data_IF_012289608176
#
_entry.id   IF_012289608176
#
_cell.length_a   1.000
_cell.length_b   1.000
_cell.length_c   1.000
_cell.angle_alpha   90.00
_cell.angle_beta   90.00
_cell.angle_gamma   90.00
#
_symmetry.space_group_name_H-M   'P 1'
#
loop_
_entity.id
_entity.type
_entity.pdbx_description
1 polymer ?
#
# COMPACT_ATOMS: atom_id res chain seq x y z
N UNK A 1 5.93 8.58 9.38
CA UNK A 1 5.95 7.53 8.39
C UNK A 1 4.10 7.14 8.49
N UNK A 2 3.37 7.44 7.70
CA UNK A 2 1.28 6.86 7.66
C UNK A 2 1.83 5.81 7.14
N UNK A 3 1.17 4.60 6.99
CA UNK A 3 1.03 3.60 6.21
C UNK A 3 -0.74 3.12 6.37
N UNK A 4 -1.21 2.74 5.29
CA UNK A 4 -2.13 2.35 5.21
C UNK A 4 -2.40 0.66 4.89
N UNK A 5 -2.93 -0.63 5.72
CA UNK A 5 -3.04 -1.81 5.50
C UNK A 5 -4.14 -2.40 5.01
N UNK A 6 -4.32 -2.87 3.68
CA UNK A 6 -5.96 -2.78 3.09
C UNK A 6 -6.04 -4.96 2.41
N UNK A 7 -6.40 -5.38 3.70
CA UNK A 7 -6.73 -6.76 2.95
C UNK A 7 -8.28 -7.32 3.96
N UNK A 8 -8.83 -8.13 3.14
CA UNK A 8 -10.18 -8.63 3.73
C UNK A 8 -9.95 -9.94 4.97
N UNK A 9 -8.70 -10.27 4.70
CA UNK A 9 -8.40 -11.47 5.78
C UNK A 9 -7.48 -11.22 6.94
N UNK A 10 -8.20 -11.43 8.03
CA UNK A 10 -7.65 -10.77 9.27
C UNK A 10 -6.35 -11.50 10.12
N UNK A 11 -6.02 -12.40 9.79
CA UNK A 11 -4.63 -12.92 9.92
C UNK A 11 -3.42 -12.74 8.66
N UNK A 12 -4.03 -12.27 7.22
CA UNK A 12 -2.55 -11.68 7.05
C UNK A 12 -2.79 -9.98 7.38
N UNK A 13 -3.73 -8.97 7.75
CA UNK A 13 -3.43 -8.04 8.15
C UNK A 13 -2.76 -8.06 9.19
N UNK A 14 -3.37 -9.24 10.14
CA UNK A 14 -2.56 -9.35 11.55
C UNK A 14 -0.73 -9.49 11.66
N UNK A 15 -0.51 -10.59 10.60
CA UNK A 15 0.42 -11.07 10.24
C UNK A 15 1.58 -10.02 9.76
N UNK A 16 0.75 -9.06 9.04
CA UNK A 16 1.73 -8.24 7.75
C UNK A 16 1.88 -7.42 9.36
N UNK A 17 0.94 -6.70 9.74
CA UNK A 17 1.03 -5.37 11.10
C UNK A 17 2.11 -5.87 11.82
N UNK A 18 1.90 -7.26 12.36
CA UNK A 18 3.28 -7.33 13.34
C UNK A 18 4.76 -7.18 12.74
N UNK A 19 4.93 -7.77 11.51
CA UNK A 19 5.78 -7.82 11.06
C UNK A 19 6.63 -6.51 10.53
N UNK A 20 5.83 -5.47 10.42
CA UNK A 20 6.11 -3.87 10.03
C UNK A 20 6.32 -3.30 11.15
N UNK A 21 5.94 -3.70 12.22
CA UNK A 21 6.23 -3.56 13.92
C UNK A 21 7.66 -3.50 14.36
N UNK A 22 7.58 -4.83 14.03
CA UNK A 22 8.91 -5.13 14.22
C UNK A 22 10.26 -4.92 13.66
N UNK A 23 10.23 -4.54 12.28
CA UNK A 23 11.01 -4.06 11.59
C UNK A 23 10.87 -2.97 11.59
N UNK A 24 9.99 -1.92 12.32
CA UNK A 24 10.31 -0.33 13.21
C UNK A 24 9.90 0.43 11.70
N UNK A 25 9.22 -0.18 11.10
CA UNK A 25 8.92 0.30 9.67
C UNK A 25 8.20 1.61 9.65
N UNK A 26 6.58 1.91 10.94
CA UNK A 26 6.38 2.71 11.15
C UNK A 26 5.16 2.23 12.19
N UNK A 27 4.85 3.24 13.42
CA UNK A 27 4.41 3.24 14.09
C UNK A 27 3.22 3.72 14.30
N UNK A 28 2.45 4.36 13.02
CA UNK A 28 1.22 5.09 12.55
C UNK A 28 0.65 3.60 11.48
N UNK A 29 0.02 2.75 11.90
CA UNK A 29 -0.21 1.60 10.72
C UNK A 29 -1.93 2.12 10.85
N UNK A 30 -2.83 2.21 9.87
CA UNK A 30 -4.13 1.63 9.82
C UNK A 30 -4.37 0.58 8.57
N UNK A 31 -5.11 0.13 9.76
CA UNK A 31 -5.80 -1.37 8.48
C UNK A 31 -6.83 -1.20 8.63
N UNK A 32 -7.33 -1.62 7.06
CA UNK A 32 -8.75 -1.80 6.60
C UNK A 32 -8.97 -3.17 6.10
N UNK A 33 -10.15 -3.54 6.31
CA UNK A 33 -10.65 -4.85 5.64
C UNK A 33 -11.45 -4.75 4.50
N UNK A 34 -12.23 -3.37 4.40
CA UNK A 34 -12.41 -2.89 3.54
C UNK A 34 -12.03 -1.61 2.12
N UNK A 35 -11.72 -1.87 1.03
CA UNK A 35 -10.93 -1.29 0.47
C UNK A 35 -11.63 -0.07 0.21
N UNK A 36 -13.04 0.21 0.00
CA UNK A 36 -13.60 1.26 -0.12
C UNK A 36 -13.49 2.37 1.28
N UNK A 37 -14.02 1.96 2.34
CA UNK A 37 -13.58 2.59 3.67
C UNK A 37 -12.01 3.39 3.70
N UNK A 38 -10.82 2.21 3.27
CA UNK A 38 -9.50 3.05 3.14
C UNK A 38 -9.46 4.04 1.76
N UNK A 39 -10.33 3.79 0.55
CA UNK A 39 -10.28 4.83 -0.35
C UNK A 39 -10.74 6.41 -0.16
N UNK A 40 -12.04 6.09 1.17
CA UNK A 40 -13.20 7.26 1.67
C UNK A 40 -11.99 8.22 2.16
N UNK A 41 -11.51 7.22 3.24
CA UNK A 41 -10.43 7.76 4.40
C UNK A 41 -8.99 8.68 3.52
N UNK A 42 -8.92 7.82 2.12
CA UNK A 42 -7.53 8.59 1.88
C UNK A 42 -7.58 9.62 0.66
N UNK A 43 -9.24 9.71 0.41
CA UNK A 43 -9.54 10.87 -0.75
C UNK A 43 -9.69 11.93 0.52
N UNK A 44 -10.69 11.58 1.59
CA UNK A 44 -10.30 13.20 2.41
C UNK A 44 -9.12 13.50 2.85
N UNK A 45 -7.76 12.32 2.69
CA UNK A 45 -6.37 13.39 3.24
C UNK A 45 -5.86 13.08 2.33
N UNK A 46 -6.13 13.62 0.90
CA UNK A 46 -4.83 13.62 0.30
C UNK A 46 -4.27 15.19 0.17
N UNK A 47 -4.86 16.14 0.66
CA UNK A 47 -4.29 17.45 0.74
C UNK A 47 -2.88 17.74 1.35
N UNK A 48 -3.04 16.90 2.77
CA UNK A 48 -2.10 16.93 3.61
C UNK A 48 -1.70 15.89 4.58
N UNK A 49 -2.18 14.68 4.81
CA UNK A 49 -2.33 13.85 5.23
C UNK A 49 -2.47 12.30 4.87
N UNK A 50 -1.74 12.46 3.80
CA UNK A 50 -1.83 10.79 2.73
C UNK A 50 -0.74 10.18 3.34
N UNK A 51 -1.15 8.47 3.56
CA UNK A 51 -0.32 7.69 3.82
C UNK A 51 0.78 7.74 2.96
N UNK A 52 2.20 7.57 3.69
CA UNK A 52 3.10 7.27 2.48
C UNK A 52 3.38 6.19 1.84
N UNK A 53 2.80 5.22 2.58
CA UNK A 53 2.37 3.75 1.79
C UNK A 53 1.37 3.13 1.77
N UNK A 54 0.78 2.45 1.05
CA UNK A 54 -0.26 1.55 0.88
C UNK A 54 -0.03 0.07 0.65
N UNK A 55 -0.16 -1.15 1.47
CA UNK A 55 -0.47 -2.12 0.98
C UNK A 55 -1.25 -2.87 0.46
N UNK A 56 -1.51 -2.72 -0.59
CA UNK A 56 -3.04 -3.46 -1.27
C UNK A 56 -2.80 -4.62 -1.69
N UNK A 57 -3.78 -5.40 -0.89
CA UNK A 57 -4.10 -7.03 -0.93
C UNK A 57 -5.24 -6.40 -2.72
N UNK A 58 -4.80 -7.21 -3.80
CA UNK A 58 -5.25 -6.98 -5.17
C UNK A 58 -6.44 -8.03 -5.19
N UNK A 59 -6.68 -9.11 -4.80
CA UNK A 59 -7.79 -10.13 -4.77
C UNK A 59 -8.65 -10.00 -4.05
N UNK A 60 -9.95 -9.78 -3.69
CA UNK A 60 -10.68 -9.35 -2.15
C UNK A 60 -11.81 -9.27 -2.98
N UNK A 61 -13.32 -9.76 -2.30
CA UNK A 61 -14.74 -9.48 -2.53
C UNK A 61 -14.49 -7.77 -2.58
N UNK A 62 -15.44 -7.49 -3.25
CA UNK A 62 -16.31 -6.82 -3.34
C UNK A 62 -15.24 -5.68 -4.08
N UNK A 63 -14.79 -4.37 -3.90
CA UNK A 63 -13.85 -3.66 -4.22
C UNK A 63 -12.55 -4.22 -4.39
N UNK A 64 -12.06 -4.59 -5.76
CA UNK A 64 -10.40 -4.80 -5.88
C UNK A 64 -9.35 -4.13 -6.05
N UNK A 65 -8.64 -3.96 -5.48
CA UNK A 65 -7.01 -3.30 -6.01
C UNK A 65 -7.18 -2.89 -7.47
N UNK A 66 -7.68 -3.09 -8.42
CA UNK A 66 -7.53 -2.53 -9.23
C UNK A 66 -8.93 -1.27 -9.49
N UNK A 67 -9.96 -2.02 -9.08
CA UNK A 67 -11.00 -0.53 -8.65
C UNK A 67 -10.65 0.19 -7.71
N UNK A 68 -9.85 0.21 -6.80
CA UNK A 68 -9.63 0.72 -6.08
C UNK A 68 -8.14 1.68 -6.82
N UNK A 69 -7.30 1.21 -7.41
CA UNK A 69 -6.66 2.63 -7.97
C UNK A 69 -7.42 3.27 -9.05
N UNK A 70 -8.43 2.48 -10.14
CA UNK A 70 -8.89 3.20 -10.64
C UNK A 70 -9.78 4.52 -10.08
N UNK A 71 -10.23 4.14 -8.96
CA UNK A 71 -11.06 5.54 -7.86
C UNK A 71 -9.65 6.64 -8.01
N UNK A 72 -8.88 6.12 -7.72
CA UNK A 72 -7.78 7.28 -7.26
C UNK A 72 -7.31 8.40 -8.60
N UNK A 73 -7.65 7.61 -9.45
CA UNK A 73 -7.39 8.46 -10.51
C UNK A 73 -7.57 9.92 -10.57
N UNK A 74 -8.33 10.59 -9.88
CA UNK A 74 -8.66 12.13 -10.48
C UNK A 74 -7.87 12.54 -9.14
N UNK A 75 -7.35 11.55 -8.03
CA UNK A 75 -6.19 12.24 -6.91
C UNK A 75 -4.68 12.28 -7.28
N UNK A 76 -4.68 11.23 -8.82
CA UNK A 76 -3.05 10.65 -8.79
C UNK A 76 -2.22 11.85 -8.42
N UNK A 77 -2.37 12.98 -9.60
CA UNK A 77 -1.71 14.32 -9.32
C UNK A 77 -1.09 14.74 -8.02
N UNK A 78 -2.47 14.98 -7.28
CA UNK A 78 -2.11 15.36 -5.55
C UNK A 78 -0.66 13.98 -4.62
N UNK A 79 -1.17 12.88 -5.44
CA UNK A 79 -0.09 11.81 -4.71
C UNK A 79 0.81 11.51 -5.06
N UNK A 80 1.12 11.57 -6.16
CA UNK A 80 2.13 11.27 -7.02
C UNK A 80 3.30 11.97 -5.99
N UNK A 81 4.52 11.04 -6.07
CA UNK A 81 5.78 11.42 -5.44
C UNK A 81 5.34 11.33 -3.63
N UNK A 82 4.19 11.53 -3.07
CA UNK A 82 3.94 11.29 -1.69
C UNK A 82 3.31 10.00 -1.39
N UNK A 83 2.80 9.41 -1.60
CA UNK A 83 2.14 8.20 -1.75
C UNK A 83 2.02 6.94 -2.48
N UNK A 84 3.02 5.96 -1.95
CA UNK A 84 3.38 5.07 -2.80
C UNK A 84 2.59 3.11 -2.50
N UNK A 85 1.90 3.21 -3.44
CA UNK A 85 1.27 1.82 -3.57
C UNK A 85 1.92 0.36 -3.88
N UNK A 86 1.92 -0.54 -2.60
CA UNK A 86 2.38 -1.79 -3.12
C UNK A 86 1.16 -2.73 -2.86
N UNK A 87 1.40 -3.41 -4.60
CA UNK A 87 0.25 -4.23 -4.46
C UNK A 87 0.45 -6.20 -3.68
N UNK A 88 -0.19 -6.28 -3.11
CA UNK A 88 0.00 -7.83 -2.66
C UNK A 88 -0.42 -8.56 -3.46
N UNK A 89 -0.06 -9.32 -3.47
CA UNK A 89 -0.78 -10.90 -4.32
C UNK A 89 -0.05 -12.25 -4.23
N UNK A 90 -0.54 -13.12 -4.02
CA UNK A 90 -0.30 -14.40 -3.61
C UNK A 90 0.20 -14.90 -5.41
N UNK A 91 -0.22 -14.66 -6.51
CA UNK A 91 0.27 -15.18 -7.91
C UNK A 91 0.46 -13.73 -8.27
N UNK A 92 1.96 -14.01 -9.10
CA UNK A 92 2.57 -13.16 -10.00
C UNK A 92 2.00 -12.99 -11.06
N UNK A 93 1.11 -13.39 -11.63
CA UNK A 93 0.58 -13.43 -12.97
C UNK A 93 1.24 -12.19 -13.66
N UNK A 94 1.44 -12.93 -15.35
CA UNK A 94 2.38 -11.22 -15.50
C UNK A 94 1.11 -10.57 -16.32
N UNK A 95 0.36 -10.86 -16.59
CA UNK A 95 -1.04 -10.04 -16.88
C UNK A 95 -0.98 -8.72 -15.82
N UNK A 96 -1.19 -9.25 -14.36
CA UNK A 96 -1.23 -8.63 -13.00
C UNK A 96 -0.16 -7.60 -13.50
N UNK A 97 0.98 -7.61 -13.40
CA UNK A 97 2.25 -7.34 -13.62
C UNK A 97 2.64 -6.08 -14.60
N UNK A 98 2.35 -6.44 -15.85
CA UNK A 98 1.75 -5.54 -16.76
C UNK A 98 0.87 -4.79 -16.53
N UNK A 99 -0.34 -5.03 -15.96
CA UNK A 99 -1.61 -4.02 -15.50
C UNK A 99 -0.85 -2.98 -14.23
N UNK A 100 -0.03 -3.40 -13.40
CA UNK A 100 0.64 -2.56 -12.47
C UNK A 100 1.29 -1.81 -12.81
N UNK A 101 1.62 -1.63 -14.13
CA UNK A 101 2.77 -0.68 -14.49
C UNK A 101 1.49 0.70 -15.25
N UNK A 102 0.59 0.29 -15.69
CA UNK A 102 -0.29 1.43 -15.84
C UNK A 102 -0.62 2.54 -14.87
N UNK A 103 -0.15 2.34 -13.65
CA UNK A 103 -0.59 2.81 -12.91
C UNK A 103 0.76 3.62 -12.09
N UNK A 104 0.60 4.88 -12.30
CA UNK A 104 2.06 5.91 -11.96
C UNK A 104 2.13 5.50 -10.29
N UNK A 105 1.17 5.54 -9.37
CA UNK A 105 0.65 5.39 -7.95
C UNK A 105 1.71 4.26 -7.41
N UNK A 106 1.56 2.86 -8.33
CA UNK A 106 2.64 1.83 -7.88
C UNK A 106 3.74 1.97 -7.93
N UNK A 107 3.94 1.58 -7.02
CA UNK A 107 5.91 1.38 -6.75
C UNK A 107 6.34 0.23 -7.24
N UNK A 108 5.52 -1.13 -6.69
CA UNK A 108 5.63 -2.66 -7.21
C UNK A 108 4.75 -3.32 -6.69
N UNK A 109 4.62 -4.54 -6.93
CA UNK A 109 4.19 -5.99 -6.90
C UNK A 109 4.92 -6.41 -5.50
N UNK A 110 4.25 -7.23 -4.59
CA UNK A 110 4.79 -7.40 -3.57
C UNK A 110 4.48 -9.08 -3.71
N UNK A 111 5.05 -10.12 -3.74
CA UNK A 111 4.53 -11.66 -3.44
C UNK A 111 4.38 -11.80 -2.14
N UNK A 112 3.02 -12.42 -1.67
CA UNK A 112 2.75 -12.91 -0.09
C UNK A 112 3.26 -14.34 0.00
N UNK A 113 3.61 -14.44 1.42
CA UNK A 113 3.52 -13.57 2.10
C UNK A 113 5.15 -12.32 2.48
N UNK A 114 4.87 -11.40 2.74
CA UNK A 114 5.69 -10.52 2.43
C UNK A 114 7.02 -11.00 3.58
N UNK A 115 7.86 -10.83 3.28
CA UNK A 115 9.24 -11.18 4.12
C UNK A 115 10.05 -10.23 4.64
N UNK A 116 11.28 -10.17 5.93
CA UNK A 116 12.12 -8.83 6.20
C UNK A 116 12.69 -8.43 5.15
N UNK A 117 13.09 -9.09 4.55
CA UNK A 117 14.53 -7.88 3.37
C UNK A 117 13.19 -7.45 2.68
N UNK A 118 12.06 -7.26 2.57
CA UNK A 118 11.63 -6.92 1.48
C UNK A 118 10.80 -5.56 2.34
N UNK A 119 10.76 -5.72 3.58
CA UNK A 119 9.95 -4.50 4.31
C UNK A 119 11.23 -3.70 4.27
N UNK A 120 12.53 -4.21 4.78
CA UNK A 120 13.78 -3.18 4.98
C UNK A 120 14.03 -2.51 3.45
N UNK A 121 13.57 -2.95 2.43
CA UNK A 121 13.73 -2.31 0.97
C UNK A 121 12.78 -1.19 0.80
N UNK A 122 11.68 -1.66 1.12
CA UNK A 122 10.80 -1.02 0.84
C UNK A 122 10.75 0.55 1.41
N UNK A 123 11.18 0.40 3.27
CA UNK A 123 11.49 1.29 4.17
C UNK A 123 12.83 2.19 3.47
N UNK A 124 13.70 1.82 2.87
CA UNK A 124 14.32 2.34 2.41
C UNK A 124 13.95 3.51 1.55
N UNK A 125 13.34 3.25 1.01
CA UNK A 125 12.91 3.78 -0.31
C UNK A 125 11.89 4.93 0.16
N UNK A 126 10.53 4.55 0.86
CA UNK A 126 9.79 5.43 1.41
C UNK A 126 10.52 6.55 2.66
N UNK A 127 11.82 6.45 3.39
CA UNK A 127 11.91 6.80 4.21
C UNK A 127 12.69 8.39 3.30
N UNK A 128 12.52 9.68 3.84
CA UNK A 128 12.52 11.12 3.34
C UNK A 128 14.11 11.14 3.47
N UNK A 129 14.13 11.55 2.12
CA UNK A 129 16.02 11.72 1.82
C UNK A 129 16.88 12.73 2.86
N UNK A 130 16.04 13.88 3.57
CA UNK A 130 16.57 14.83 4.78
C UNK A 130 16.31 13.85 6.18
N UNK A 131 15.86 12.56 6.30
CA UNK A 131 15.91 12.19 7.13
C UNK A 131 17.16 11.95 7.95
N UNK A 132 17.54 12.20 9.61
CA UNK A 132 18.40 12.84 9.99
C UNK A 132 19.11 11.00 9.74
N UNK A 133 20.45 11.50 9.67
CA UNK A 133 21.02 9.66 9.32
C UNK A 133 21.18 9.36 10.85
#
# INVERSE_FOLDING_TARGET
>A
MKIYLIDDDDLGIYLTEQLLRVQRFSNSISTFQLARQALDTLVRDTAGDAPQGVFLDLNRPGMNGWQFLDALAPYEAELLGRCHIYILTSSLALSDLAKSREYELVAGPIHKPIDREEIRAIHARLKPDDAPA
#
